data_IF_125956128397
#
_entry.id   IF_125956128397
#
_cell.length_a   1.000
_cell.length_b   1.000
_cell.length_c   1.000
_cell.angle_alpha   90.00
_cell.angle_beta   90.00
_cell.angle_gamma   90.00
#
_symmetry.space_group_name_H-M   'P 1'
#
loop_
_entity.id
_entity.type
_entity.pdbx_description
1 polymer ?
#
# COMPACT_ATOMS: atom_id res chain seq x y z
N UNK A 1 19.17 -27.73 5.91
CA UNK A 1 20.14 -29.27 5.60
C UNK A 1 19.05 -30.40 4.85
N UNK A 2 19.40 -31.13 3.54
CA UNK A 2 18.63 -32.35 3.32
C UNK A 2 19.50 -33.11 4.08
N UNK A 3 18.52 -33.92 4.86
CA UNK A 3 19.59 -35.15 5.53
C UNK A 3 19.88 -36.35 4.57
N UNK A 4 20.98 -36.97 5.05
CA UNK A 4 21.39 -38.01 3.99
C UNK A 4 20.86 -39.31 4.32
N UNK A 5 20.05 -39.31 2.73
CA UNK A 5 19.36 -41.22 2.68
C UNK A 5 19.58 -41.30 1.54
N UNK A 6 19.83 -43.15 1.83
CA UNK A 6 20.50 -43.96 0.72
C UNK A 6 19.39 -44.51 -0.16
N UNK A 7 18.08 -44.05 -0.06
CA UNK A 7 17.38 -44.02 -0.79
C UNK A 7 16.09 -42.88 -1.59
N UNK A 8 15.77 -42.65 -2.52
CA UNK A 8 14.98 -41.75 -3.22
C UNK A 8 13.56 -41.52 -2.22
N UNK A 9 12.94 -43.19 -2.28
CA UNK A 9 11.74 -43.04 -1.35
C UNK A 9 11.86 -42.96 -0.37
N UNK A 10 12.56 -43.09 0.22
CA UNK A 10 12.67 -42.70 1.84
C UNK A 10 12.55 -41.47 1.78
N UNK A 11 13.52 -40.49 1.46
CA UNK A 11 13.26 -39.13 1.05
C UNK A 11 12.10 -38.50 0.76
N UNK A 12 11.43 -39.17 -0.19
CA UNK A 12 9.81 -38.88 -0.69
C UNK A 12 9.14 -38.84 0.55
N UNK A 13 9.24 -39.82 1.14
CA UNK A 13 8.27 -40.08 2.20
C UNK A 13 8.85 -39.47 3.46
N UNK A 14 9.52 -38.85 3.62
CA UNK A 14 10.15 -38.40 5.22
C UNK A 14 9.65 -36.65 4.86
N UNK A 15 9.34 -36.70 3.56
CA UNK A 15 9.70 -35.41 2.99
C UNK A 15 7.70 -34.82 2.91
N UNK A 16 6.98 -36.10 2.49
CA UNK A 16 6.13 -35.90 2.69
C UNK A 16 5.05 -36.08 3.98
N UNK A 17 5.84 -36.74 5.10
CA UNK A 17 5.76 -36.83 6.66
C UNK A 17 5.74 -35.57 7.06
N UNK A 18 6.43 -35.26 6.69
CA UNK A 18 7.04 -33.50 7.25
C UNK A 18 5.64 -32.64 7.40
N UNK A 19 5.73 -32.25 5.53
CA UNK A 19 4.54 -31.34 5.79
C UNK A 19 3.11 -31.34 5.91
N UNK A 20 3.21 -32.34 5.72
CA UNK A 20 1.51 -33.57 6.27
C UNK A 20 1.61 -32.89 7.65
N UNK A 21 2.38 -33.08 8.64
CA UNK A 21 2.99 -32.88 10.27
C UNK A 21 2.49 -31.32 10.21
N UNK A 22 3.28 -30.71 9.55
CA UNK A 22 3.03 -29.03 9.55
C UNK A 22 2.35 -28.57 9.50
N UNK A 23 0.98 -29.05 8.58
CA UNK A 23 0.17 -28.76 8.07
C UNK A 23 -0.86 -28.66 9.46
N UNK A 24 -0.77 -30.45 9.29
CA UNK A 24 -1.74 -30.76 11.34
C UNK A 24 -1.44 -29.54 12.16
N UNK A 25 -0.17 -29.14 12.57
CA UNK A 25 0.30 -28.66 13.86
C UNK A 25 -0.25 -27.28 13.69
N UNK A 26 -0.29 -26.56 12.24
CA UNK A 26 -0.59 -25.40 12.17
C UNK A 26 -1.99 -25.23 12.42
N UNK A 27 -3.09 -26.14 12.06
CA UNK A 27 -4.19 -25.64 11.86
C UNK A 27 -4.55 -26.11 13.59
N UNK A 28 -3.96 -27.34 14.10
CA UNK A 28 -4.56 -27.66 15.64
C UNK A 28 -4.05 -26.12 16.77
N UNK A 29 -2.81 -25.84 16.34
CA UNK A 29 -2.54 -24.38 17.23
C UNK A 29 -3.46 -23.17 16.91
N UNK A 30 -4.12 -23.02 15.45
CA UNK A 30 -5.08 -21.99 15.15
C UNK A 30 -6.10 -22.39 15.90
N UNK A 31 -6.50 -23.55 16.41
CA UNK A 31 -7.83 -23.77 16.70
C UNK A 31 -7.69 -24.00 18.09
N UNK A 32 -6.59 -24.22 18.81
CA UNK A 32 -6.58 -23.97 19.83
C UNK A 32 -6.38 -22.60 20.57
N UNK A 33 -5.95 -21.35 19.66
CA UNK A 33 -6.16 -20.21 19.73
C UNK A 33 -7.47 -19.53 19.78
N UNK A 34 -8.72 -20.22 18.99
CA UNK A 34 -10.08 -19.67 18.66
C UNK A 34 -11.11 -20.18 20.26
N UNK A 35 -10.14 -21.58 20.81
CA UNK A 35 -10.80 -22.07 22.04
C UNK A 35 -10.75 -20.90 23.48
N UNK A 36 -9.55 -20.30 23.38
CA UNK A 36 -9.29 -19.50 24.59
C UNK A 36 -10.25 -18.50 24.02
N UNK A 37 -11.76 -18.49 25.07
CA UNK A 37 -12.42 -17.48 24.91
C UNK A 37 -12.47 -16.14 24.32
N UNK A 38 -12.75 -16.22 23.23
CA UNK A 38 -12.57 -14.53 22.56
C UNK A 38 -13.75 -13.77 23.39
N UNK A 39 -13.11 -13.14 23.97
CA UNK A 39 -13.83 -11.98 25.27
C UNK A 39 -14.24 -10.90 24.07
N UNK A 40 -13.58 -10.82 22.55
CA UNK A 40 -13.50 -9.63 22.01
C UNK A 40 -14.84 -9.57 21.13
N UNK A 41 -15.44 -10.51 21.05
CA UNK A 41 -16.37 -10.38 20.06
C UNK A 41 -17.55 -9.49 20.80
N UNK A 42 -17.67 -9.19 21.71
CA UNK A 42 -19.11 -8.32 22.32
C UNK A 42 -18.73 -7.01 22.47
N UNK A 43 -17.60 -6.52 22.40
CA UNK A 43 -17.20 -4.79 21.98
C UNK A 43 -17.26 -4.61 20.22
N UNK A 44 -17.91 -4.86 19.05
CA UNK A 44 -17.93 -5.00 18.53
C UNK A 44 -19.74 -4.19 17.96
N UNK A 45 -19.81 -3.10 18.87
CA UNK A 45 -20.72 -2.40 18.19
C UNK A 45 -20.58 -2.40 16.85
N UNK A 46 -21.86 -2.39 15.95
CA UNK A 46 -21.42 -2.19 14.27
C UNK A 46 -20.73 -0.42 14.50
N UNK A 47 -19.33 -0.85 14.25
CA UNK A 47 -18.90 1.22 13.52
C UNK A 47 -19.48 1.99 12.47
N UNK A 48 -20.56 2.16 12.92
CA UNK A 48 -21.62 3.21 12.44
C UNK A 48 -20.35 4.48 11.95
N UNK A 49 -19.50 4.60 11.68
CA UNK A 49 -18.57 5.72 11.53
C UNK A 49 -18.89 5.88 9.79
N UNK A 50 -20.00 6.31 9.53
CA UNK A 50 -19.63 5.95 7.76
C UNK A 50 -19.18 7.26 7.64
N UNK A 51 -18.17 7.70 6.79
CA UNK A 51 -17.55 8.72 6.22
C UNK A 51 -18.53 9.24 4.91
N UNK A 52 -19.34 10.15 5.66
CA UNK A 52 -20.39 11.00 4.60
C UNK A 52 -19.40 11.94 3.90
N UNK A 53 -18.60 12.87 4.64
CA UNK A 53 -17.97 13.35 3.47
C UNK A 53 -16.23 13.57 4.26
N UNK A 54 -15.80 14.31 2.79
CA UNK A 54 -13.94 14.77 3.11
C UNK A 54 -14.02 16.17 3.40
N UNK A 55 -13.03 16.30 4.83
CA UNK A 55 -12.54 17.39 5.30
C UNK A 55 -12.23 18.46 3.91
N UNK A 56 -12.26 19.64 3.56
CA UNK A 56 -12.00 20.21 2.48
C UNK A 56 -10.60 20.56 2.99
N UNK A 57 -9.76 20.80 2.46
CA UNK A 57 -8.32 21.54 2.55
C UNK A 57 -7.64 22.50 2.44
N UNK A 58 -6.44 23.56 2.86
CA UNK A 58 -6.57 24.87 2.77
C UNK A 58 -5.08 24.86 1.87
N UNK A 59 -4.90 26.29 1.50
CA UNK A 59 -4.14 26.53 0.53
C UNK A 59 -2.73 26.41 1.53
N UNK A 60 -2.89 26.73 3.10
CA UNK A 60 -1.43 26.53 3.39
C UNK A 60 -1.01 24.63 3.64
N UNK A 61 -2.32 23.88 3.63
CA UNK A 61 -1.85 22.58 3.53
C UNK A 61 -1.59 22.47 1.95
N UNK A 62 -1.37 22.69 1.11
CA UNK A 62 -1.65 22.59 -0.43
C UNK A 62 0.43 23.11 -0.28
N UNK A 63 0.27 24.42 0.13
CA UNK A 63 1.88 24.75 0.03
C UNK A 63 3.10 23.53 0.69
N UNK A 64 2.29 23.42 1.57
CA UNK A 64 3.49 22.29 2.71
C UNK A 64 3.56 20.93 1.80
N UNK A 65 2.41 20.30 1.68
CA UNK A 65 2.39 19.25 0.59
C UNK A 65 3.30 19.51 -0.34
N UNK A 66 2.86 20.28 -1.27
CA UNK A 66 3.96 20.65 -2.71
C UNK A 66 5.33 20.53 -2.08
N UNK A 67 5.92 21.36 -1.41
CA UNK A 67 7.05 21.63 -0.46
C UNK A 67 7.75 20.23 -0.20
N UNK A 68 7.10 19.19 0.77
CA UNK A 68 7.52 17.98 0.91
C UNK A 68 7.35 17.07 0.27
N UNK A 69 6.88 17.66 -1.05
CA UNK A 69 6.91 16.33 -2.30
C UNK A 69 8.13 16.24 -2.90
N UNK A 70 8.75 15.40 -3.90
CA UNK A 70 9.77 14.61 -4.04
C UNK A 70 9.93 15.78 -5.44
N UNK A 71 10.78 15.76 -5.82
CA UNK A 71 10.69 16.70 -7.60
C UNK A 71 10.74 15.67 -8.53
N UNK A 72 9.69 14.94 -8.35
CA UNK A 72 9.56 13.90 -9.84
C UNK A 72 9.34 14.49 -10.88
N UNK A 73 9.34 13.83 -12.45
CA UNK A 73 8.45 14.75 -13.34
C UNK A 73 8.50 13.69 -14.39
N UNK A 74 6.74 13.62 -14.20
CA UNK A 74 5.91 12.85 -15.55
C UNK A 74 6.04 12.88 -16.82
N UNK A 75 6.57 12.50 -17.50
CA UNK A 75 6.08 12.89 -19.30
C UNK A 75 4.94 13.29 -19.69
N UNK A 76 4.00 12.76 -19.08
CA UNK A 76 2.76 12.93 -19.08
C UNK A 76 2.03 13.82 -18.82
N UNK A 77 2.57 14.74 -17.73
CA UNK A 77 2.48 15.96 -16.80
C UNK A 77 3.21 17.33 -17.40
N UNK A 78 2.33 18.33 -18.29
CA UNK A 78 2.96 19.20 -18.75
C UNK A 78 4.15 20.14 -17.64
N UNK A 79 3.82 20.13 -16.53
CA UNK A 79 4.19 21.00 -15.53
C UNK A 79 5.50 20.15 -14.25
N UNK A 80 6.85 20.35 -14.77
CA UNK A 80 7.66 19.72 -13.87
C UNK A 80 7.60 20.49 -12.26
N UNK A 81 7.52 19.63 -11.37
CA UNK A 81 7.80 19.83 -9.90
C UNK A 81 8.91 20.79 -9.46
N UNK A 82 9.79 20.85 -10.13
CA UNK A 82 10.53 21.76 -9.54
C UNK A 82 10.36 23.23 -9.89
N UNK A 83 9.04 23.44 -11.65
CA UNK A 83 8.72 24.46 -11.54
C UNK A 83 7.23 24.88 -10.71
N UNK A 84 6.40 23.70 -10.45
CA UNK A 84 5.52 23.81 -9.80
C UNK A 84 5.86 24.50 -8.55
N UNK A 85 7.02 23.99 -7.82
CA UNK A 85 7.43 24.86 -6.79
C UNK A 85 8.00 25.64 -6.70
N UNK A 86 8.81 26.37 -7.63
CA UNK A 86 8.89 28.09 -8.32
C UNK A 86 7.68 28.48 -8.07
N UNK A 87 6.24 28.32 -8.58
CA UNK A 87 5.34 29.49 -8.74
C UNK A 87 3.94 28.53 -7.76
N UNK A 88 4.20 28.14 -6.48
CA UNK A 88 3.38 27.92 -5.67
C UNK A 88 2.40 28.80 -5.39
N UNK A 89 3.07 29.61 -5.07
CA UNK A 89 2.09 30.93 -4.34
C UNK A 89 1.12 31.24 -5.53
N UNK A 90 1.22 31.18 -6.82
CA UNK A 90 0.39 32.10 -7.61
C UNK A 90 -0.25 30.63 -7.66
N UNK A 91 -0.07 29.31 -7.99
CA UNK A 91 -0.67 27.83 -8.45
C UNK A 91 -1.77 27.62 -7.49
N UNK A 92 -1.18 27.53 -5.99
CA UNK A 92 -1.77 27.26 -4.87
C UNK A 92 -3.33 27.26 -4.47
N UNK A 93 -4.18 28.69 -5.37
CA UNK A 93 -5.50 28.92 -5.29
C UNK A 93 -5.91 27.78 -5.77
N UNK A 94 -5.99 27.83 -7.20
CA UNK A 94 -5.94 26.56 -8.27
C UNK A 94 -6.05 25.35 -7.91
N UNK A 95 -5.02 24.76 -7.63
CA UNK A 95 -4.57 23.28 -6.69
C UNK A 95 -5.71 23.35 -5.87
N UNK A 96 -5.73 23.85 -4.29
CA UNK A 96 -6.27 23.95 -3.49
C UNK A 96 -8.13 23.84 -3.84
N UNK A 97 -8.88 24.51 -5.47
CA UNK A 97 -10.13 24.25 -5.83
C UNK A 97 -9.88 23.14 -6.44
N UNK A 98 -8.98 22.49 -7.29
CA UNK A 98 -8.90 21.19 -8.26
C UNK A 98 -9.70 19.84 -7.07
N UNK A 99 -8.68 20.06 -5.34
CA UNK A 99 -8.75 18.97 -4.27
C UNK A 99 -9.76 19.56 -3.94
N UNK A 100 -10.46 20.37 -3.32
CA UNK A 100 -11.70 20.18 -2.72
C UNK A 100 -12.93 20.11 -3.51
N UNK A 101 -12.77 20.46 -4.74
CA UNK A 101 -13.89 19.90 -5.89
C UNK A 101 -14.08 18.68 -6.13
N UNK A 102 -12.83 17.97 -5.75
CA UNK A 102 -12.52 16.18 -5.84
C UNK A 102 -12.90 15.76 -5.16
N UNK A 103 -12.27 16.13 -3.55
CA UNK A 103 -13.29 15.61 -2.34
C UNK A 103 -14.75 15.98 -1.98
N UNK A 104 -15.16 17.06 -2.39
CA UNK A 104 -16.56 17.85 -1.94
C UNK A 104 -17.58 16.49 -3.40
N UNK A 105 -17.12 16.18 -4.50
CA UNK A 105 -17.78 15.43 -5.53
C UNK A 105 -17.68 14.32 -5.51
N UNK A 106 -16.69 13.76 -4.73
CA UNK A 106 -16.11 12.59 -4.70
C UNK A 106 -15.77 11.71 -6.10
N UNK A 107 -14.90 12.84 -7.18
CA UNK A 107 -14.94 12.39 -8.21
C UNK A 107 -13.47 13.37 -8.92
N UNK A 108 -12.43 12.53 -9.41
CA UNK A 108 -11.08 12.96 -9.67
C UNK A 108 -10.72 12.89 -11.27
N UNK A 109 -10.33 13.84 -11.40
CA UNK A 109 -10.05 14.17 -13.09
C UNK A 109 -9.57 12.78 -13.88
N UNK A 110 -9.91 12.73 -14.68
CA UNK A 110 -9.63 11.80 -15.46
C UNK A 110 -8.54 11.90 -16.02
N UNK A 111 -7.95 12.92 -16.74
CA UNK A 111 -6.59 13.39 -17.05
C UNK A 111 -5.51 13.80 -16.00
N UNK A 112 -5.94 13.16 -15.00
CA UNK A 112 -4.98 12.88 -13.47
C UNK A 112 -4.52 11.41 -13.58
N UNK A 113 -5.25 10.28 -13.46
CA UNK A 113 -5.50 9.48 -13.03
C UNK A 113 -4.38 8.47 -14.29
N UNK A 114 -4.03 9.08 -14.99
CA UNK A 114 -2.89 8.77 -16.53
C UNK A 114 -1.71 8.80 -15.70
N UNK A 115 -0.92 7.65 -15.30
CA UNK A 115 0.50 7.76 -15.56
C UNK A 115 1.59 6.72 -15.91
N UNK A 116 2.32 7.07 -16.89
CA UNK A 116 3.38 5.99 -17.79
C UNK A 116 3.89 5.20 -16.83
N UNK A 117 3.89 3.81 -17.13
CA UNK A 117 4.07 2.42 -16.63
C UNK A 117 5.71 2.59 -17.39
N UNK A 118 6.54 2.69 -16.73
CA UNK A 118 7.85 2.19 -17.15
C UNK A 118 8.31 1.02 -15.93
N UNK A 119 8.45 -0.09 -16.83
CA UNK A 119 9.59 -1.19 -15.63
C UNK A 119 10.50 -1.00 -15.74
N UNK A 120 11.01 -0.54 -14.36
CA UNK A 120 12.22 -0.30 -13.60
C UNK A 120 13.25 -1.80 -13.31
N UNK A 121 14.46 -1.64 -13.92
CA UNK A 121 15.00 -2.73 -13.64
C UNK A 121 15.90 -2.41 -12.26
N UNK A 122 15.51 -3.93 -11.53
CA UNK A 122 15.95 -3.61 -10.16
C UNK A 122 18.00 -4.33 -10.31
N UNK A 123 18.73 -3.29 -10.09
CA UNK A 123 20.05 -4.11 -10.42
C UNK A 123 20.76 -4.62 -9.10
N UNK A 124 21.06 -5.64 -9.38
CA UNK A 124 21.63 -6.91 -8.46
C UNK A 124 23.14 -6.85 -8.20
N UNK A 125 23.88 -6.35 -9.30
CA UNK A 125 25.09 -6.23 -8.96
C UNK A 125 25.86 -4.81 -9.17
N UNK A 126 26.03 -3.95 -8.02
CA UNK A 126 27.37 -3.20 -7.88
C UNK A 126 28.42 -3.71 -6.84
N UNK A 127 29.18 -5.00 -7.42
CA UNK A 127 30.33 -5.53 -6.82
C UNK A 127 31.59 -4.20 -7.01
N UNK A 128 32.12 -3.40 -6.11
CA UNK A 128 33.19 -2.96 -6.03
C UNK A 128 34.06 -4.02 -5.58
#
# INVERSE_FOLDING_TARGET
MVPDHTQDVDLAEEFSKYFTNKIYNIRTELEKENNSETTCLSLISPLSQVLSEFSLTSNKEIKQLVAKSSSSTCELDPLPSPLLKLCIDELCPVLTHIVNTSLSTCTFPDALKEAPGFPLIKNKYCRQ
#
